data_IF_832710534962
#
_entry.id   IF_832710534962
#
_cell.length_a   1.000
_cell.length_b   1.000
_cell.length_c   1.000
_cell.angle_alpha   90.00
_cell.angle_beta   90.00
_cell.angle_gamma   90.00
#
_symmetry.space_group_name_H-M   'P 1'
#
loop_
_entity.id
_entity.type
_entity.pdbx_description
1 polymer ?
#
# COMPACT_ATOMS: atom_id res chain seq x y z
N UNK A 1 -45.56 -34.54 12.88
CA UNK A 1 -44.87 -34.81 11.24
C UNK A 1 -45.06 -33.62 10.12
N UNK A 2 -46.14 -33.01 10.26
CA UNK A 2 -46.91 -32.01 9.02
C UNK A 2 -45.83 -30.66 9.93
N UNK A 3 -45.89 -30.39 11.27
CA UNK A 3 -45.71 -28.71 11.42
C UNK A 3 -44.43 -28.16 10.93
N UNK A 4 -43.37 -28.97 11.16
CA UNK A 4 -41.63 -28.90 11.01
C UNK A 4 -41.56 -29.13 9.04
N UNK A 5 -42.18 -30.07 8.52
CA UNK A 5 -41.73 -29.94 7.33
C UNK A 5 -41.63 -28.74 6.04
N UNK A 6 -43.26 -27.80 6.31
CA UNK A 6 -42.93 -26.38 5.42
C UNK A 6 -41.83 -25.64 5.95
N UNK A 7 -41.37 -25.33 6.75
CA UNK A 7 -40.13 -24.20 7.57
C UNK A 7 -38.83 -24.78 7.12
N UNK A 8 -38.78 -26.44 7.86
CA UNK A 8 -37.64 -26.85 6.63
C UNK A 8 -37.07 -27.53 5.30
N UNK A 9 -38.32 -26.98 4.65
CA UNK A 9 -38.19 -27.51 3.47
C UNK A 9 -38.07 -25.67 3.05
N UNK A 10 -38.42 -24.89 3.35
CA UNK A 10 -37.75 -23.11 3.01
C UNK A 10 -36.76 -23.14 3.46
N UNK A 11 -35.87 -23.57 4.67
CA UNK A 11 -34.58 -23.59 4.73
C UNK A 11 -33.74 -24.04 3.75
N UNK A 12 -33.95 -25.03 3.76
CA UNK A 12 -33.26 -25.64 2.34
C UNK A 12 -33.23 -25.52 1.05
N UNK A 13 -34.52 -24.57 0.84
CA UNK A 13 -34.44 -23.86 -0.50
C UNK A 13 -33.54 -22.54 -0.17
N UNK A 14 -33.71 -22.39 0.76
CA UNK A 14 -33.35 -20.44 1.19
C UNK A 14 -31.37 -20.47 1.35
N UNK A 15 -30.75 -22.34 1.54
CA UNK A 15 -29.55 -22.45 1.69
C UNK A 15 -29.35 -22.97 0.84
N UNK A 16 -29.90 -23.02 -0.10
CA UNK A 16 -29.49 -23.84 -1.76
C UNK A 16 -29.39 -23.01 -2.79
N UNK A 17 -29.86 -21.66 -2.30
CA UNK A 17 -29.74 -20.23 -3.27
C UNK A 17 -28.86 -19.78 -2.58
N UNK A 18 -28.37 -19.55 -1.95
CA UNK A 18 -26.75 -19.13 -0.91
C UNK A 18 -27.87 -17.52 -1.06
N UNK A 19 -28.57 -17.76 -0.22
CA UNK A 19 -29.75 -16.54 0.83
C UNK A 19 -28.93 -16.34 1.97
N UNK A 20 -28.53 -17.59 2.54
CA UNK A 20 -27.52 -17.44 3.74
C UNK A 20 -25.96 -16.84 4.07
N UNK A 21 -25.66 -16.61 2.77
CA UNK A 21 -24.09 -16.81 2.68
C UNK A 21 -23.62 -15.41 3.60
N UNK A 22 -22.95 -15.81 3.93
CA UNK A 22 -22.01 -14.61 5.13
C UNK A 22 -23.25 -14.34 5.89
N UNK A 23 -24.02 -15.27 6.90
CA UNK A 23 -24.83 -14.61 7.70
C UNK A 23 -24.86 -15.80 8.51
N UNK A 24 -25.08 -17.25 8.10
CA UNK A 24 -24.57 -18.65 9.03
C UNK A 24 -23.14 -19.17 8.56
N UNK A 25 -22.63 -19.49 9.60
CA UNK A 25 -21.45 -20.50 9.60
C UNK A 25 -21.86 -22.18 8.82
N UNK A 26 -21.06 -22.32 8.22
CA UNK A 26 -21.13 -23.38 7.24
C UNK A 26 -21.60 -24.78 8.51
N UNK A 27 -20.67 -24.75 9.23
CA UNK A 27 -20.91 -25.67 10.39
C UNK A 27 -22.33 -25.57 10.80
N UNK A 28 -22.51 -24.81 11.47
CA UNK A 28 -23.97 -24.21 11.46
C UNK A 28 -25.11 -24.55 10.80
N UNK A 29 -24.95 -24.86 9.54
CA UNK A 29 -25.96 -24.84 8.46
C UNK A 29 -25.58 -26.27 8.17
N UNK A 30 -24.92 -27.05 7.95
CA UNK A 30 -25.00 -28.92 8.13
C UNK A 30 -25.71 -29.33 9.16
N UNK A 31 -25.49 -28.72 10.26
CA UNK A 31 -25.99 -29.63 11.87
C UNK A 31 -27.50 -29.11 11.74
N UNK A 32 -27.63 -28.42 11.19
CA UNK A 32 -29.08 -27.49 10.97
C UNK A 32 -29.94 -28.51 10.04
N UNK A 33 -29.43 -28.92 8.53
CA UNK A 33 -29.60 -29.63 7.90
C UNK A 33 -29.82 -31.30 8.75
N UNK A 34 -28.77 -31.53 8.95
CA UNK A 34 -28.55 -32.71 9.59
C UNK A 34 -29.95 -33.01 10.67
N UNK A 35 -30.05 -32.28 11.45
CA UNK A 35 -31.29 -32.62 12.58
C UNK A 35 -32.61 -32.22 12.06
N UNK A 36 -33.08 -31.30 11.27
CA UNK A 36 -34.10 -31.34 10.17
C UNK A 36 -34.44 -32.97 9.43
N UNK A 37 -33.34 -33.22 8.77
CA UNK A 37 -33.45 -34.70 8.07
C UNK A 37 -33.66 -35.67 8.83
N UNK A 38 -32.92 -35.36 9.17
CA UNK A 38 -33.03 -36.62 10.89
C UNK A 38 -34.67 -36.92 11.34
N UNK A 39 -35.33 -35.43 11.69
CA UNK A 39 -36.51 -35.39 12.06
C UNK A 39 -37.75 -35.43 11.51
N UNK A 40 -37.00 -35.47 10.05
CA UNK A 40 -38.49 -35.25 9.22
C UNK A 40 -37.89 -37.35 8.51
N UNK A 41 -37.46 -37.76 9.30
CA UNK A 41 -37.06 -39.36 8.60
C UNK A 41 -38.14 -40.15 9.26
N UNK A 42 -38.78 -41.32 8.42
CA UNK A 42 -39.62 -41.89 8.79
C UNK A 42 -39.44 -42.50 10.17
N UNK A 43 -38.45 -42.90 10.62
CA UNK A 43 -37.86 -43.54 11.71
C UNK A 43 -37.07 -42.50 12.54
N UNK A 44 -36.97 -41.40 13.03
CA UNK A 44 -36.07 -40.04 13.54
C UNK A 44 -34.73 -40.55 14.39
N UNK A 45 -35.65 -41.43 15.32
CA UNK A 45 -34.58 -42.06 16.31
C UNK A 45 -33.27 -42.87 15.84
N UNK A 46 -33.43 -43.79 15.15
CA UNK A 46 -32.99 -44.62 14.38
C UNK A 46 -31.84 -43.83 13.61
N UNK A 47 -32.29 -43.04 12.71
CA UNK A 47 -32.00 -41.99 12.07
C UNK A 47 -30.76 -41.15 13.14
N UNK A 48 -31.33 -40.41 13.96
CA UNK A 48 -30.47 -39.85 14.97
C UNK A 48 -29.37 -40.72 15.64
N UNK A 49 -29.56 -42.36 15.94
CA UNK A 49 -28.40 -42.98 16.53
C UNK A 49 -27.37 -43.19 15.58
N UNK A 50 -27.53 -43.32 14.14
CA UNK A 50 -27.08 -43.38 13.14
C UNK A 50 -25.80 -42.33 12.84
N UNK A 51 -26.73 -41.39 12.61
CA UNK A 51 -26.14 -40.17 12.16
C UNK A 51 -25.04 -39.58 13.22
N UNK A 52 -25.25 -39.47 14.26
CA UNK A 52 -24.59 -38.88 15.47
C UNK A 52 -24.20 -40.04 16.74
N UNK A 53 -24.19 -40.79 16.55
CA UNK A 53 -23.50 -42.08 17.36
C UNK A 53 -23.64 -42.31 18.99
N UNK A 54 -24.51 -41.60 19.26
CA UNK A 54 -25.08 -41.22 20.15
C UNK A 54 -26.06 -42.84 20.63
N UNK A 55 -26.30 -43.13 22.23
CA UNK A 55 -27.72 -43.37 22.39
C UNK A 55 -29.16 -42.50 21.84
N UNK A 56 -29.89 -42.70 20.81
CA UNK A 56 -31.00 -42.32 21.02
C UNK A 56 -32.02 -42.81 21.73
N UNK A 57 -32.06 -41.03 22.78
CA UNK A 57 -33.48 -40.95 23.35
C UNK A 57 -34.05 -39.60 22.90
N UNK A 58 -35.76 -39.74 23.04
CA UNK A 58 -36.35 -38.69 22.33
C UNK A 58 -36.12 -37.18 22.86
N UNK A 59 -35.61 -37.03 24.51
CA UNK A 59 -35.06 -35.84 24.84
C UNK A 59 -33.11 -35.57 24.27
N UNK A 60 -32.79 -36.52 23.93
CA UNK A 60 -31.36 -36.63 23.30
C UNK A 60 -31.39 -35.61 22.34
N UNK A 61 -32.45 -36.34 21.12
CA UNK A 61 -32.68 -35.42 19.92
C UNK A 61 -33.07 -34.09 20.01
N UNK A 62 -34.39 -34.14 20.59
CA UNK A 62 -34.91 -32.20 21.06
C UNK A 62 -33.74 -31.45 21.41
N UNK A 63 -32.94 -32.06 22.38
CA UNK A 63 -31.75 -30.92 23.08
C UNK A 63 -31.06 -30.79 21.85
N UNK A 64 -30.55 -31.58 20.96
CA UNK A 64 -29.82 -31.38 19.91
C UNK A 64 -30.28 -30.69 18.74
N UNK A 65 -31.45 -30.72 18.48
CA UNK A 65 -32.06 -30.21 17.68
C UNK A 65 -31.95 -28.59 18.16
N UNK A 66 -32.53 -28.00 19.63
CA UNK A 66 -33.13 -27.24 20.01
C UNK A 66 -31.70 -26.21 20.06
N UNK A 67 -30.74 -27.17 20.65
CA UNK A 67 -29.60 -25.93 20.49
C UNK A 67 -28.84 -25.81 19.03
N UNK A 68 -28.99 -26.97 17.84
CA UNK A 68 -28.43 -26.31 16.59
C UNK A 68 -29.43 -25.54 16.17
N UNK A 69 -30.32 -24.94 16.36
CA UNK A 69 -31.30 -24.03 16.11
C UNK A 69 -31.56 -22.78 16.88
N UNK A 70 -30.96 -22.49 17.87
CA UNK A 70 -30.65 -21.64 18.78
C UNK A 70 -29.46 -21.02 18.44
N UNK A 71 -28.36 -21.63 18.04
CA UNK A 71 -26.87 -21.55 17.62
C UNK A 71 -27.38 -20.85 16.01
N UNK A 72 -28.26 -21.49 15.28
CA UNK A 72 -28.88 -20.44 13.81
C UNK A 72 -29.40 -19.53 13.99
N UNK A 73 -29.87 -19.41 14.87
CA UNK A 73 -31.03 -17.87 15.16
C UNK A 73 -29.82 -16.72 15.82
N UNK A 74 -29.22 -17.13 16.94
CA UNK A 74 -28.46 -16.30 17.27
C UNK A 74 -27.30 -16.21 16.26
N UNK A 75 -26.92 -16.59 14.78
CA UNK A 75 -26.04 -16.29 14.25
C UNK A 75 -26.91 -15.18 13.12
N UNK A 76 -27.97 -15.78 12.67
CA UNK A 76 -28.95 -14.67 11.83
C UNK A 76 -29.30 -13.63 12.09
N UNK A 77 -29.80 -13.50 13.44
CA UNK A 77 -30.40 -12.70 13.93
C UNK A 77 -28.88 -11.50 14.33
N UNK A 78 -27.90 -11.41 14.95
CA UNK A 78 -26.57 -11.06 14.51
C UNK A 78 -26.56 -9.82 13.91
N UNK A 79 -26.79 -8.52 14.57
CA UNK A 79 -26.69 -7.33 13.73
C UNK A 79 -25.78 -7.52 12.56
N UNK A 80 -25.64 -7.29 11.75
CA UNK A 80 -24.28 -7.22 10.47
C UNK A 80 -23.44 -6.37 11.05
N UNK A 81 -23.55 -5.05 12.15
CA UNK A 81 -22.89 -3.97 12.64
C UNK A 81 -21.56 -4.94 12.90
N UNK A 82 -21.52 -6.23 13.68
CA UNK A 82 -20.50 -6.83 14.26
C UNK A 82 -19.43 -7.07 12.95
N UNK A 83 -19.83 -7.73 12.09
CA UNK A 83 -18.61 -7.65 10.39
C UNK A 83 -18.23 -6.37 10.04
N UNK A 84 -19.22 -5.55 9.97
CA UNK A 84 -18.93 -4.16 9.55
C UNK A 84 -17.92 -3.40 10.50
N UNK A 85 -17.95 -3.79 11.73
CA UNK A 85 -17.30 -3.03 12.95
C UNK A 85 -15.87 -3.92 12.04
N UNK A 86 -16.00 -5.05 12.01
CA UNK A 86 -14.72 -5.95 11.94
C UNK A 86 -13.79 -5.44 10.84
N UNK A 87 -14.74 -5.30 9.78
CA UNK A 87 -14.13 -4.60 8.35
C UNK A 87 -14.00 -3.12 8.52
N UNK A 88 -14.36 -2.20 9.21
CA UNK A 88 -14.03 -0.93 9.43
C UNK A 88 -12.77 -0.96 10.34
N UNK A 89 -12.66 -1.64 11.21
CA UNK A 89 -11.02 -1.61 11.84
C UNK A 89 -9.97 -1.64 11.03
N UNK A 90 -10.29 -3.18 9.88
CA UNK A 90 -9.49 -2.85 9.40
C UNK A 90 -8.83 -1.72 8.22
N UNK A 91 -10.05 -1.30 7.89
CA UNK A 91 -9.96 0.11 6.92
C UNK A 91 -9.48 1.12 7.39
N UNK A 92 -9.85 1.51 8.60
CA UNK A 92 -10.08 2.74 9.38
C UNK A 92 -8.40 3.20 9.70
N UNK A 93 -7.23 2.02 10.01
CA UNK A 93 -6.06 2.19 10.72
C UNK A 93 -5.05 2.29 9.32
N UNK A 94 -5.46 2.22 8.18
CA UNK A 94 -4.63 2.69 6.71
C UNK A 94 -5.29 3.64 6.19
N UNK A 95 -6.59 4.17 6.18
CA UNK A 95 -7.24 5.20 5.55
C UNK A 95 -6.63 6.76 6.30
N UNK A 96 -6.11 6.64 7.55
CA UNK A 96 -5.88 7.95 8.38
C UNK A 96 -4.34 8.20 8.03
N UNK A 97 -3.63 6.96 7.52
CA UNK A 97 -1.92 7.44 6.86
C UNK A 97 -1.70 7.68 5.67
N UNK A 98 -3.23 7.90 4.49
CA UNK A 98 -3.30 8.42 3.24
C UNK A 98 -3.92 9.95 3.02
N UNK A 99 -4.56 10.39 4.06
CA UNK A 99 -5.18 11.87 3.92
C UNK A 99 -4.54 12.46 3.71
N UNK A 100 -4.77 13.39 2.54
CA UNK A 100 -3.57 14.61 2.64
C UNK A 100 -2.25 14.29 1.67
N UNK A 101 -2.33 13.07 0.97
CA UNK A 101 -1.27 12.53 0.48
C UNK A 101 -0.94 13.51 -1.04
N UNK A 102 -2.56 14.02 -1.51
CA UNK A 102 -2.69 14.38 -2.43
C UNK A 102 -2.31 16.47 -2.21
N UNK A 103 -2.18 16.51 -1.32
CA UNK A 103 -2.31 17.83 -0.58
C UNK A 103 -0.99 18.53 0.01
N UNK A 104 0.01 17.85 -0.18
CA UNK A 104 1.50 17.80 -0.08
C UNK A 104 2.04 19.08 -0.85
N UNK A 105 2.62 19.92 -0.72
CA UNK A 105 3.31 20.82 -1.79
C UNK A 105 4.24 20.01 -3.22
N UNK A 106 4.70 19.13 -2.93
CA UNK A 106 5.77 18.35 -3.70
C UNK A 106 4.84 17.42 -4.64
N UNK A 107 4.17 17.00 -4.11
CA UNK A 107 2.76 16.37 -4.76
C UNK A 107 2.07 17.21 -6.10
N UNK A 108 1.54 18.06 -5.49
CA UNK A 108 1.03 18.98 -6.24
C UNK A 108 2.14 20.02 -7.22
N UNK A 109 2.77 20.24 -6.85
CA UNK A 109 4.15 19.93 -7.95
C UNK A 109 4.26 19.13 -9.48
N UNK A 110 4.44 18.51 -8.37
CA UNK A 110 4.68 17.17 -9.63
C UNK A 110 3.37 17.01 -10.47
N UNK A 111 1.68 17.23 -10.08
CA UNK A 111 0.94 17.57 -10.82
C UNK A 111 0.88 18.40 -11.87
N UNK A 112 1.10 19.87 -11.19
CA UNK A 112 1.51 20.85 -11.61
C UNK A 112 2.05 20.94 -13.41
N UNK A 113 2.94 19.74 -12.55
CA UNK A 113 4.18 19.62 -14.00
C UNK A 113 3.66 18.89 -15.39
N UNK A 114 2.13 18.81 -15.27
CA UNK A 114 1.75 17.42 -16.23
C UNK A 114 1.56 16.82 -15.93
N UNK A 115 2.29 16.08 -15.01
CA UNK A 115 2.33 14.51 -14.41
C UNK A 115 0.75 14.34 -14.38
N UNK A 116 0.51 13.48 -15.23
CA UNK A 116 -0.81 12.28 -14.60
C UNK A 116 -1.36 11.77 -13.04
N UNK A 117 -2.34 11.76 -12.62
CA UNK A 117 -2.29 11.33 -11.16
C UNK A 117 -2.30 9.67 -11.78
N UNK A 118 -3.01 9.41 -12.76
CA UNK A 118 -3.32 8.03 -13.07
C UNK A 118 -2.28 7.21 -13.51
N UNK A 119 -0.81 8.14 -13.42
CA UNK A 119 0.53 7.59 -14.14
C UNK A 119 1.60 7.65 -13.04
N UNK A 120 1.13 7.98 -11.81
CA UNK A 120 1.94 8.02 -9.90
C UNK A 120 1.26 6.90 -9.78
N UNK A 121 2.14 5.77 -9.07
CA UNK A 121 2.00 4.63 -8.62
C UNK A 121 1.98 4.65 -6.59
N UNK A 122 1.43 4.53 -6.23
CA UNK A 122 0.97 5.15 -4.79
C UNK A 122 2.26 5.14 -4.31
N UNK A 123 3.60 3.74 -4.30
CA UNK A 123 4.71 4.31 -3.63
C UNK A 123 5.54 5.54 -3.98
N UNK A 124 5.22 6.00 -4.94
CA UNK A 124 5.68 6.89 -5.57
C UNK A 124 5.18 8.48 -4.98
N UNK A 125 4.21 8.62 -4.71
CA UNK A 125 3.30 9.45 -4.36
C UNK A 125 3.38 9.82 -2.52
N UNK A 126 3.65 8.14 -2.03
CA UNK A 126 4.34 8.24 -0.41
C UNK A 126 5.84 8.59 0.02
N UNK A 127 6.73 8.71 -1.30
CA UNK A 127 8.01 9.05 -1.31
C UNK A 127 7.98 10.20 -1.51
N UNK A 128 6.87 10.90 -2.17
CA UNK A 128 7.22 12.30 -2.14
C UNK A 128 6.30 12.92 -1.29
N UNK A 129 5.49 12.48 -0.70
CA UNK A 129 4.74 13.17 0.53
C UNK A 129 5.64 13.19 1.96
N UNK A 130 6.63 11.90 1.83
CA UNK A 130 7.89 11.69 3.23
C UNK A 130 9.08 13.08 2.62
N UNK A 131 9.20 13.35 1.53
CA UNK A 131 10.43 14.00 1.18
C UNK A 131 9.60 15.77 1.21
N UNK A 132 8.35 15.86 1.16
CA UNK A 132 7.87 16.88 1.19
C UNK A 132 8.43 18.17 2.40
N UNK A 133 8.81 17.69 3.65
CA UNK A 133 9.11 17.98 4.99
C UNK A 133 10.87 18.76 4.58
N UNK A 134 11.55 17.97 3.42
CA UNK A 134 13.16 18.22 3.10
C UNK A 134 12.91 19.20 1.89
N UNK A 135 11.89 19.67 1.22
CA UNK A 135 12.01 20.75 0.29
C UNK A 135 11.44 22.63 0.73
N UNK A 136 12.24 23.09 0.54
CA UNK A 136 12.20 24.37 0.89
C UNK A 136 11.05 25.05 -0.47
N UNK A 137 11.72 24.75 -1.62
CA UNK A 137 10.94 25.34 -2.51
C UNK A 137 11.01 24.29 -3.78
N UNK A 138 9.95 24.43 -4.82
CA UNK A 138 10.03 24.08 -6.05
C UNK A 138 10.63 24.94 -7.25
N UNK A 139 11.42 25.24 -7.78
CA UNK A 139 12.15 26.19 -8.72
C UNK A 139 12.01 26.06 -10.08
N UNK A 140 11.66 24.89 -10.72
CA UNK A 140 11.16 24.44 -12.07
C UNK A 140 10.98 23.23 -12.05
N UNK A 141 10.86 22.71 -13.66
CA UNK A 141 10.63 21.38 -14.01
C UNK A 141 10.41 20.85 -14.71
N UNK A 142 11.35 19.64 -15.58
CA UNK A 142 10.99 19.29 -17.03
C UNK A 142 10.19 18.03 -17.17
N UNK A 143 9.42 17.75 -18.19
CA UNK A 143 8.78 16.30 -18.16
C UNK A 143 9.44 15.94 -19.03
N UNK A 144 9.77 14.39 -19.56
CA UNK A 144 10.01 13.91 -20.36
C UNK A 144 8.77 12.56 -20.73
N UNK A 145 9.06 12.30 -21.61
CA UNK A 145 8.39 10.83 -22.27
C UNK A 145 9.35 10.48 -22.84
N UNK A 146 9.16 9.04 -22.51
CA UNK A 146 9.85 7.66 -23.00
C UNK A 146 8.92 6.94 -23.94
N UNK A 147 9.73 6.56 -25.06
CA UNK A 147 9.44 5.37 -26.15
C UNK A 147 10.62 4.58 -26.04
N UNK A 148 9.71 3.38 -26.10
CA UNK A 148 10.28 2.00 -25.87
C UNK A 148 10.79 1.26 -24.66
N UNK A 149 11.51 -0.19 -24.93
CA UNK A 149 11.57 -0.33 -23.77
C UNK A 149 12.70 -0.15 -22.99
N UNK A 150 12.63 0.51 -21.87
CA UNK A 150 14.01 1.12 -21.15
C UNK A 150 14.98 -0.09 -20.63
N UNK A 151 14.52 -1.39 -20.80
CA UNK A 151 15.83 -2.40 -20.84
C UNK A 151 16.70 -2.71 -21.93
N UNK A 152 15.86 -1.98 -22.60
CA UNK A 152 16.65 -2.02 -24.23
C UNK A 152 17.69 -0.65 -24.62
N UNK A 153 18.54 -0.77 -25.02
CA UNK A 153 19.55 0.23 -25.55
C UNK A 153 19.11 1.11 -26.42
N UNK A 154 17.91 0.93 -27.45
CA UNK A 154 16.97 1.65 -28.07
C UNK A 154 15.79 2.40 -27.75
N UNK A 155 15.59 2.78 -26.55
CA UNK A 155 14.39 3.41 -25.90
C UNK A 155 15.05 4.96 -25.99
N UNK A 156 14.58 5.91 -26.14
CA UNK A 156 14.46 7.43 -26.40
C UNK A 156 14.12 7.71 -25.32
N UNK A 157 13.95 9.23 -24.88
CA UNK A 157 13.47 10.26 -24.32
C UNK A 157 13.58 11.48 -25.09
N UNK A 158 12.22 12.30 -24.80
CA UNK A 158 12.25 13.46 -25.62
C UNK A 158 11.70 14.46 -24.41
N UNK A 159 11.29 15.78 -24.30
CA UNK A 159 11.01 16.61 -23.51
C UNK A 159 9.36 16.91 -24.37
N UNK A 160 8.47 17.14 -23.01
CA UNK A 160 7.19 17.48 -23.40
C UNK A 160 7.07 18.70 -23.05
N UNK A 161 7.60 19.13 -21.93
CA UNK A 161 7.16 20.53 -21.24
C UNK A 161 8.67 20.74 -19.98
N UNK A 162 8.61 22.22 -19.93
CA UNK A 162 9.49 22.74 -19.24
C UNK A 162 8.71 24.33 -18.35
N UNK A 163 8.74 24.29 -17.32
CA UNK A 163 8.56 25.47 -16.16
C UNK A 163 9.66 26.06 -15.27
N UNK A 164 9.55 26.99 -14.49
CA UNK A 164 10.78 27.43 -13.87
C UNK A 164 11.55 27.67 -15.08
N UNK A 165 13.13 27.72 -13.56
CA UNK A 165 14.36 27.64 -14.12
C UNK A 165 14.92 26.72 -15.28
N UNK A 166 13.61 25.79 -15.61
CA UNK A 166 14.00 24.54 -16.52
C UNK A 166 14.10 25.32 -18.41
N UNK A 167 13.15 26.47 -18.53
CA UNK A 167 13.05 26.99 -19.83
C UNK A 167 13.71 27.23 -20.33
N UNK A 168 15.00 28.05 -19.31
CA UNK A 168 16.43 28.98 -19.95
C UNK A 168 17.71 27.72 -19.61
N UNK A 169 17.83 26.53 -19.20
CA UNK A 169 18.65 25.52 -19.19
C UNK A 169 18.72 24.65 -20.49
N UNK A 170 19.93 24.48 -21.05
CA UNK A 170 20.09 24.01 -21.91
C UNK A 170 19.94 22.31 -21.99
N UNK A 171 19.19 21.45 -22.52
CA UNK A 171 19.10 19.92 -21.89
C UNK A 171 19.47 19.17 -23.33
N UNK A 172 20.63 17.77 -22.45
CA UNK A 172 21.40 17.14 -23.26
C UNK A 172 20.48 16.20 -24.67
N UNK A 173 19.19 16.41 -23.95
CA UNK A 173 18.40 15.59 -24.79
C UNK A 173 18.01 16.38 -26.06
N UNK A 174 18.25 17.33 -26.04
CA UNK A 174 18.00 18.16 -27.36
C UNK A 174 19.35 17.91 -28.57
N UNK A 175 20.17 17.43 -27.72
CA UNK A 175 21.55 16.78 -28.70
C UNK A 175 21.51 15.17 -28.95
N UNK A 176 20.90 14.56 -27.96
CA UNK A 176 20.99 13.28 -27.81
C UNK A 176 19.77 12.70 -27.51
N UNK A 177 18.87 12.20 -28.23
CA UNK A 177 17.48 11.68 -27.75
C UNK A 177 17.61 10.08 -26.35
N UNK A 178 18.85 9.38 -26.79
CA UNK A 178 19.11 7.90 -26.33
C UNK A 178 18.70 8.22 -25.01
N UNK A 179 17.45 7.06 -24.47
CA UNK A 179 18.00 6.88 -22.96
C UNK A 179 19.06 6.20 -22.21
N UNK A 180 19.56 7.39 -21.43
CA UNK A 180 21.08 7.05 -20.70
C UNK A 180 20.90 7.34 -19.33
N UNK A 181 22.26 6.62 -18.66
CA UNK A 181 22.46 7.27 -17.78
C UNK A 181 21.06 7.13 -16.13
N UNK A 182 20.94 8.17 -15.16
CA UNK A 182 20.33 8.02 -14.05
C UNK A 182 18.69 7.82 -14.34
N UNK A 183 18.88 9.06 -16.16
CA UNK A 183 17.10 8.52 -16.42
C UNK A 183 17.06 7.72 -16.69
N UNK A 184 18.11 6.71 -17.16
CA UNK A 184 17.48 5.35 -17.72
C UNK A 184 17.23 4.25 -16.66
N UNK A 185 17.97 4.45 -15.55
CA UNK A 185 18.12 3.97 -14.31
C UNK A 185 16.65 3.74 -13.57
N UNK A 186 15.55 5.47 -13.55
CA UNK A 186 14.80 5.16 -12.74
C UNK A 186 13.65 5.12 -13.65
N UNK A 187 13.79 5.08 -14.63
CA UNK A 187 12.76 4.36 -15.77
C UNK A 187 12.51 2.56 -15.97
N UNK A 188 13.68 2.24 -15.46
CA UNK A 188 14.27 0.28 -15.09
C UNK A 188 13.19 0.31 -13.59
N UNK A 189 14.02 1.13 -12.48
CA UNK A 189 13.57 0.80 -11.27
C UNK A 189 12.48 1.02 -11.07
N UNK A 190 11.54 2.02 -11.58
CA UNK A 190 10.03 2.63 -10.67
C UNK A 190 10.42 4.04 -9.39
N UNK A 191 11.63 3.89 -9.19
CA UNK A 191 11.60 4.62 -8.33
C UNK A 191 11.87 5.91 -8.26
N UNK A 192 11.44 6.59 -7.11
CA UNK A 192 12.11 8.19 -7.00
C UNK A 192 13.51 7.98 -6.90
N UNK A 193 14.09 9.47 -7.40
CA UNK A 193 15.62 9.45 -6.83
C UNK A 193 15.60 10.86 -6.63
N UNK A 194 16.32 10.91 -5.57
CA UNK A 194 16.85 12.87 -5.45
C UNK A 194 18.36 12.67 -5.64
N UNK A 195 18.38 13.62 -6.48
CA UNK A 195 20.24 13.39 -6.94
C UNK A 195 20.21 14.86 -6.76
N UNK A 196 21.96 15.07 -7.04
CA UNK A 196 22.56 16.43 -7.43
C UNK A 196 22.98 16.43 -8.81
N UNK A 197 22.72 17.44 -9.83
CA UNK A 197 23.18 17.44 -11.20
C UNK A 197 24.82 17.25 -11.21
N UNK A 198 25.58 16.37 -12.00
CA UNK A 198 27.10 16.94 -12.39
C UNK A 198 27.61 17.82 -12.66
N UNK A 199 26.91 18.68 -14.03
CA UNK A 199 27.38 19.38 -14.46
C UNK A 199 27.19 21.20 -13.74
N UNK A 200 25.97 21.45 -12.53
CA UNK A 200 25.49 22.56 -12.58
C UNK A 200 24.93 22.26 -10.85
N UNK A 201 25.39 21.20 -10.33
CA UNK A 201 25.50 21.05 -8.92
C UNK A 201 23.87 21.53 -8.33
N UNK A 202 22.92 21.37 -9.36
CA UNK A 202 20.98 21.86 -8.98
C UNK A 202 21.05 20.37 -8.22
N UNK A 203 19.86 20.78 -7.11
CA UNK A 203 18.98 19.36 -6.74
C UNK A 203 17.56 18.90 -7.84
N UNK A 204 17.74 18.16 -7.80
CA UNK A 204 17.02 17.58 -8.64
C UNK A 204 15.84 16.14 -8.13
N UNK A 205 14.71 16.41 -8.11
CA UNK A 205 13.31 15.10 -7.63
C UNK A 205 13.14 14.62 -9.50
N UNK A 206 13.35 13.13 -9.40
CA UNK A 206 13.35 12.71 -10.91
C UNK A 206 12.16 11.26 -10.40
N UNK A 207 11.04 11.89 -11.04
CA UNK A 207 9.78 10.92 -10.58
C UNK A 207 9.31 10.29 -11.66
N UNK A 208 9.20 8.90 -11.73
CA UNK A 208 8.84 8.20 -13.03
C UNK A 208 7.28 7.84 -13.29
N UNK A 209 6.86 7.84 -14.49
CA UNK A 209 5.04 8.18 -14.63
C UNK A 209 5.47 6.75 -14.89
N UNK A 210 4.46 6.10 -14.78
CA UNK A 210 3.83 4.49 -15.10
C UNK A 210 2.75 4.39 -15.89
N UNK A 211 2.95 2.95 -16.59
CA UNK A 211 1.04 2.64 -17.20
C UNK A 211 1.29 1.27 -16.93
N UNK A 212 1.19 0.58 -16.09
CA UNK A 212 1.29 -0.58 -15.91
C UNK A 212 2.52 -1.04 -15.08
N UNK A 213 3.25 -2.26 -15.99
CA UNK A 213 4.29 -1.98 -15.44
C UNK A 213 5.80 -1.34 -16.37
N UNK A 214 5.02 -0.46 -17.57
CA UNK A 214 5.87 -0.08 -18.56
C UNK A 214 5.86 1.73 -17.76
N UNK A 215 7.17 2.27 -17.98
CA UNK A 215 7.69 3.73 -17.39
C UNK A 215 7.50 4.38 -18.68
N UNK A 216 6.28 4.96 -19.16
CA UNK A 216 6.52 6.10 -20.02
C UNK A 216 6.57 7.58 -20.18
N UNK A 217 6.88 8.16 -19.22
CA UNK A 217 7.60 9.35 -18.86
C UNK A 217 8.67 8.98 -17.71
N UNK A 218 9.25 10.88 -17.10
CA UNK A 218 10.11 11.14 -16.03
C UNK A 218 9.45 12.33 -16.02
N UNK A 219 9.01 13.21 -14.57
CA UNK A 219 9.03 14.60 -14.03
C UNK A 219 9.66 14.61 -13.31
N UNK A 220 11.08 15.65 -13.79
CA UNK A 220 12.06 15.97 -13.39
C UNK A 220 11.51 17.57 -12.38
N UNK A 221 11.82 17.38 -11.43
CA UNK A 221 11.76 18.78 -10.67
C UNK A 221 12.99 19.52 -10.29
N UNK A 222 13.44 20.49 -10.33
CA UNK A 222 13.88 21.42 -9.86
C UNK A 222 14.30 21.83 -8.48
N UNK A 223 14.42 21.51 -6.95
CA UNK A 223 14.09 21.66 -6.11
C UNK A 223 15.00 22.67 -5.30
N UNK A 224 14.74 23.01 -4.01
CA UNK A 224 15.27 23.70 -3.05
C UNK A 224 15.07 23.15 -2.17
N UNK A 225 16.66 22.43 -0.94
CA UNK A 225 16.11 21.78 0.15
C UNK A 225 16.30 22.53 1.14
N UNK A 226 16.15 22.45 2.18
CA UNK A 226 16.49 23.14 3.36
C UNK A 226 17.68 23.00 3.92
N UNK A 227 18.77 23.84 4.47
CA UNK A 227 19.88 23.54 4.95
C UNK A 227 19.90 22.38 5.52
N UNK A 228 19.53 22.70 6.74
CA UNK A 228 19.19 21.36 8.03
C UNK A 228 17.62 21.03 8.12
N UNK A 229 17.24 20.25 9.03
CA UNK A 229 16.21 19.87 9.78
C UNK A 229 16.15 19.57 11.08
N UNK A 230 15.65 19.72 12.01
CA UNK A 230 15.25 18.69 13.23
C UNK A 230 15.40 17.23 13.14
N UNK A 231 16.55 16.53 13.67
CA UNK A 231 16.60 15.41 14.34
C UNK A 231 15.55 14.44 14.07
N UNK A 232 14.28 14.64 14.41
CA UNK A 232 12.97 13.88 14.28
C UNK A 232 12.57 14.20 13.10
N UNK A 233 12.35 14.85 12.27
CA UNK A 233 11.93 15.57 11.06
C UNK A 233 13.00 14.71 9.86
N UNK A 234 14.11 14.98 9.93
CA UNK A 234 15.20 14.40 9.22
C UNK A 234 15.11 12.45 9.40
N UNK A 235 14.76 12.21 10.28
CA UNK A 235 14.56 10.87 10.48
C UNK A 235 13.33 10.29 9.49
N UNK A 236 12.00 10.72 9.80
CA UNK A 236 10.92 10.67 8.89
C UNK A 236 11.52 10.40 7.30
N UNK A 237 11.71 11.96 7.04
CA UNK A 237 12.24 12.08 5.65
C UNK A 237 13.41 10.69 5.10
N UNK A 238 14.17 10.32 6.16
CA UNK A 238 15.50 9.46 5.84
C UNK A 238 13.99 7.83 5.64
N UNK A 239 13.58 7.83 6.37
CA UNK A 239 12.48 6.49 6.84
C UNK A 239 11.70 6.21 5.71
N UNK A 240 11.64 7.64 5.25
CA UNK A 240 10.55 7.28 4.03
C UNK A 240 11.63 7.51 2.19
N UNK A 241 12.47 7.83 2.58
CA UNK A 241 13.34 8.05 1.32
C UNK A 241 14.11 6.51 1.28
N UNK A 242 13.83 5.49 0.44
CA UNK A 242 14.99 4.02 0.13
C UNK A 242 15.23 3.46 1.58
N UNK A 243 14.52 3.94 2.58
CA UNK A 243 14.81 3.40 4.14
C UNK A 243 16.68 3.57 4.30
N UNK A 244 16.49 5.19 3.96
CA UNK A 244 18.03 5.45 4.42
C UNK A 244 18.44 5.35 5.65
N UNK A 245 17.44 5.63 6.40
CA UNK A 245 17.52 6.15 8.07
C UNK A 245 18.07 4.51 8.75
N UNK A 246 17.51 3.42 8.30
CA UNK A 246 17.72 2.12 8.85
C UNK A 246 19.32 2.02 8.09
N UNK A 247 19.68 2.14 7.24
CA UNK A 247 20.50 1.97 6.39
C UNK A 247 22.07 2.59 7.04
N UNK A 248 21.54 3.83 7.20
CA UNK A 248 22.53 4.85 8.10
C UNK A 248 22.88 4.26 9.39
N UNK A 249 21.76 4.03 10.29
CA UNK A 249 21.77 3.22 11.55
C UNK A 249 22.98 2.15 11.11
N UNK A 250 22.87 1.13 10.92
CA UNK A 250 23.24 0.01 10.44
C UNK A 250 24.70 0.17 10.49
N UNK A 251 25.11 0.80 9.04
CA UNK A 251 26.69 1.19 8.50
C UNK A 251 27.04 2.29 9.55
N UNK A 252 26.71 2.88 10.53
CA UNK A 252 27.51 3.44 11.22
C UNK A 252 27.69 2.79 12.66
N UNK A 253 26.52 1.82 12.96
CA UNK A 253 26.80 0.98 14.20
C UNK A 253 27.98 -0.04 13.94
N UNK A 254 28.39 -0.47 12.53
CA UNK A 254 29.39 -1.17 12.17
C UNK A 254 30.51 -0.96 12.37
N UNK A 255 30.94 0.68 13.07
CA UNK A 255 32.05 1.09 13.33
C UNK A 255 31.93 1.84 14.77
N UNK A 256 30.87 2.48 15.15
CA UNK A 256 30.52 2.91 16.90
C UNK A 256 29.91 2.28 17.43
N UNK A 257 29.84 2.60 18.35
CA UNK A 257 29.21 2.05 19.33
C UNK A 257 27.90 2.07 19.66
N UNK A 258 27.37 3.37 19.33
CA UNK A 258 25.78 3.56 19.47
C UNK A 258 25.68 4.82 18.36
N UNK A 259 24.13 4.87 17.59
CA UNK A 259 23.91 5.87 16.93
C UNK A 259 23.10 6.89 17.30
N UNK A 260 23.89 7.89 17.22
CA UNK A 260 23.44 9.25 17.37
C UNK A 260 22.55 10.04 17.26
N UNK A 261 21.62 10.07 16.97
CA UNK A 261 20.10 10.33 16.83
C UNK A 261 20.07 12.17 16.45
N UNK A 262 20.80 12.94 17.35
CA UNK A 262 21.10 13.85 17.73
C UNK A 262 21.98 15.02 16.31
N UNK A 263 22.69 14.26 15.90
CA UNK A 263 23.53 14.07 14.79
C UNK A 263 23.00 14.71 13.33
N UNK A 264 22.05 13.53 13.19
CA UNK A 264 20.77 14.11 11.82
C UNK A 264 20.52 15.39 12.00
N UNK A 265 20.57 15.96 12.93
CA UNK A 265 20.28 17.67 12.78
C UNK A 265 21.51 18.48 12.16
N UNK A 266 22.45 18.13 12.27
CA UNK A 266 23.90 18.87 12.05
C UNK A 266 24.23 18.57 10.52
N UNK A 267 23.66 17.52 9.89
CA UNK A 267 24.14 17.03 8.37
C UNK A 267 22.83 17.73 7.42
N UNK A 268 23.75 17.99 6.27
CA UNK A 268 22.78 18.98 5.38
C UNK A 268 22.01 17.99 4.47
N UNK A 269 20.42 18.36 4.75
CA UNK A 269 19.15 17.44 3.89
C UNK A 269 20.11 16.98 2.70
N UNK A 270 20.43 18.15 2.07
CA UNK A 270 21.02 17.42 0.51
C UNK A 270 22.11 16.41 0.39
N UNK A 271 22.82 16.30 1.24
CA UNK A 271 24.27 15.95 1.80
C UNK A 271 23.61 14.11 2.07
N UNK A 272 22.22 14.16 2.91
CA UNK A 272 22.08 12.98 3.56
C UNK A 272 21.10 12.56 2.92
N UNK A 273 20.35 12.73 1.72
CA UNK A 273 19.22 12.53 0.67
C UNK A 273 20.83 11.68 -0.27
N UNK A 274 21.47 12.36 -0.64
CA UNK A 274 22.23 12.09 -1.83
C UNK A 274 23.43 11.51 -1.92
N UNK A 275 24.15 11.49 -1.32
CA UNK A 275 25.19 10.97 -0.35
C UNK A 275 25.24 9.70 -0.25
N UNK A 276 26.16 8.70 -0.96
CA UNK A 276 26.35 7.51 -0.38
C UNK A 276 26.66 7.01 1.21
N UNK A 277 25.29 6.20 1.33
CA UNK A 277 25.39 5.61 2.76
C UNK A 277 26.95 5.66 3.81
N UNK A 278 27.31 5.54 3.20
CA UNK A 278 28.54 5.13 3.89
C UNK A 278 29.61 6.30 3.85
N UNK A 279 29.78 6.98 3.02
CA UNK A 279 29.99 8.76 3.12
C UNK A 279 29.41 9.83 4.36
N UNK A 280 27.84 9.37 4.42
CA UNK A 280 27.04 9.84 5.23
C UNK A 280 27.49 9.45 6.61
N UNK A 281 27.52 7.77 6.56
CA UNK A 281 27.81 7.56 8.07
C UNK A 281 29.46 7.75 8.59
N UNK A 282 30.24 8.20 7.51
CA UNK A 282 31.70 8.43 8.26
C UNK A 282 31.97 10.12 8.76
N UNK A 283 30.47 10.94 8.84
CA UNK A 283 30.53 11.77 9.57
C UNK A 283 29.98 11.76 10.81
N UNK A 284 29.70 10.44 10.87
CA UNK A 284 29.26 10.22 12.54
C UNK A 284 30.36 9.40 13.23
N UNK A 285 31.87 9.27 12.54
CA UNK A 285 32.78 9.40 13.28
C UNK A 285 33.56 10.51 14.16
N UNK A 286 34.30 10.43 15.13
CA UNK A 286 34.67 11.07 15.88
C UNK A 286 35.88 11.66 15.35
#
# INVERSE_FOLDING_TARGET
>A
HAEIGVPATRFFDSLATGTYDGNLEASTAVRVVGMLRTVMSANPLQSYQRDFGKIATPEALLDDLTAALTRAVDELTRPIDAIKHQAKTITVGISRSEEGLLDRALVKAVLTAGAARERLTYGVLKVLADLDAAVSQVVGFTRYRIEGDPASNNATVAIVDRGGISRDLQSRVDASNALRGTKRRIAMSQEVLVARGRRDNRTVILVPETKGAETTGITLLHVLFHDRLPAGVMKQVLAGYDNRYERLVDAVTETEAAFREDRLAEVSVADALILPITSTADMWRA
#
